data_IF_600201810194
#
_entry.id   IF_600201810194
#
_cell.length_a   1.000
_cell.length_b   1.000
_cell.length_c   1.000
_cell.angle_alpha   90.00
_cell.angle_beta   90.00
_cell.angle_gamma   90.00
#
_symmetry.space_group_name_H-M   'P 1'
#
loop_
_entity.id
_entity.type
_entity.pdbx_description
1 polymer ?
#
# COMPACT_ATOMS: atom_id res chain seq x y z
N UNK A 1 23.53 -1.29 7.39
CA UNK A 1 22.36 -0.56 7.47
C UNK A 1 21.60 0.54 7.17
N UNK A 2 20.47 0.68 6.29
CA UNK A 2 20.07 2.21 6.06
C UNK A 2 18.82 2.94 7.24
N UNK A 3 19.25 3.55 6.77
CA UNK A 3 18.38 4.72 8.40
C UNK A 3 16.62 4.57 7.72
N UNK A 4 15.70 4.01 8.50
CA UNK A 4 14.47 3.66 8.33
C UNK A 4 13.87 4.98 8.60
N UNK A 5 12.97 6.05 8.15
CA UNK A 5 12.13 7.33 9.00
C UNK A 5 10.70 6.47 9.10
N UNK A 6 9.93 6.56 9.97
CA UNK A 6 8.98 6.22 10.58
C UNK A 6 8.16 7.61 10.26
N UNK A 7 6.97 7.49 9.65
CA UNK A 7 6.85 9.36 9.18
C UNK A 7 4.68 8.96 9.34
N UNK A 8 4.83 9.85 10.47
CA UNK A 8 2.96 9.74 10.33
C UNK A 8 2.30 11.26 9.71
N UNK A 9 1.85 10.83 8.55
CA UNK A 9 1.30 11.99 7.95
C UNK A 9 -0.39 12.55 8.55
N UNK A 10 -0.30 13.77 8.16
CA UNK A 10 -1.57 14.81 9.01
C UNK A 10 -2.40 14.96 7.44
N UNK A 11 -3.59 14.82 7.18
CA UNK A 11 -4.67 15.46 6.52
C UNK A 11 -4.67 14.84 5.36
N UNK A 12 -4.60 13.61 5.47
CA UNK A 12 -4.22 12.28 4.33
C UNK A 12 -5.90 12.48 3.54
N UNK A 13 -6.80 12.38 4.21
CA UNK A 13 -8.23 12.38 4.11
C UNK A 13 -8.72 14.22 3.08
N UNK A 14 -7.88 15.01 3.38
CA UNK A 14 -7.85 16.27 2.96
C UNK A 14 -7.50 16.12 1.34
N UNK A 15 -6.76 15.12 0.64
CA UNK A 15 -5.99 15.10 -0.75
C UNK A 15 -4.19 14.85 0.01
N UNK A 16 -4.33 14.23 0.84
CA UNK A 16 -2.28 13.89 1.38
C UNK A 16 -2.01 14.92 1.01
N UNK A 17 -2.09 16.51 2.08
CA UNK A 17 -1.45 17.54 2.40
C UNK A 17 -0.35 16.92 2.59
N UNK A 18 -0.14 16.38 3.85
CA UNK A 18 1.19 16.49 4.67
C UNK A 18 2.37 15.43 3.84
N UNK A 19 1.87 14.47 3.45
CA UNK A 19 2.91 13.64 2.56
C UNK A 19 3.08 14.20 0.87
N UNK A 20 2.25 14.97 0.45
CA UNK A 20 2.61 15.56 -0.92
C UNK A 20 3.27 17.04 -0.48
N UNK A 21 3.44 17.50 0.79
CA UNK A 21 4.16 18.88 1.39
C UNK A 21 5.94 18.09 1.57
N UNK A 22 6.12 17.01 2.19
CA UNK A 22 6.91 16.35 2.93
C UNK A 22 7.84 15.86 1.17
N UNK A 23 7.36 15.35 0.24
CA UNK A 23 7.82 14.67 -0.94
C UNK A 23 8.31 15.70 -1.49
N UNK A 24 7.52 17.29 -1.64
CA UNK A 24 7.80 18.48 -2.29
C UNK A 24 9.43 18.67 -1.92
N UNK A 25 9.55 18.77 -0.30
CA UNK A 25 10.50 19.04 0.65
C UNK A 25 11.53 18.25 0.08
N UNK A 26 11.53 17.17 0.33
CA UNK A 26 12.84 16.29 -0.20
C UNK A 26 13.55 16.08 -1.56
N UNK A 27 12.46 16.56 -2.74
CA UNK A 27 12.66 16.84 -4.06
C UNK A 27 13.24 18.19 -4.07
N UNK A 28 12.84 19.10 -3.52
CA UNK A 28 13.86 20.62 -3.26
C UNK A 28 15.47 20.45 -2.73
N UNK A 29 15.54 19.02 -1.93
CA UNK A 29 16.40 18.93 -0.79
C UNK A 29 17.23 18.19 -1.59
N UNK A 30 16.97 17.80 -2.98
CA UNK A 30 17.84 16.77 -3.83
C UNK A 30 18.23 15.28 -2.75
N UNK A 31 17.04 15.29 -1.71
CA UNK A 31 17.43 14.03 -0.61
C UNK A 31 16.90 12.86 -1.30
N UNK A 32 17.26 11.53 -1.43
CA UNK A 32 17.73 10.56 -2.46
C UNK A 32 17.14 9.70 -1.01
N UNK A 33 15.76 8.76 -1.44
CA UNK A 33 15.08 7.85 -0.96
C UNK A 33 15.14 6.77 -1.98
N UNK A 34 15.37 5.59 -1.13
CA UNK A 34 15.61 4.50 -1.92
C UNK A 34 14.44 3.81 -1.76
N UNK A 35 13.17 3.52 -1.07
CA UNK A 35 11.87 3.21 -1.38
C UNK A 35 10.72 4.38 0.01
N UNK A 36 9.70 4.39 -0.67
CA UNK A 36 8.70 4.55 0.00
C UNK A 36 7.81 3.92 0.44
N UNK A 37 7.33 3.62 1.69
CA UNK A 37 6.36 3.03 1.40
C UNK A 37 4.71 3.32 2.71
N UNK A 38 3.64 3.42 1.66
CA UNK A 38 2.55 3.78 2.46
C UNK A 38 1.87 2.38 2.98
N UNK A 39 1.22 2.93 4.05
CA UNK A 39 0.92 1.37 5.20
C UNK A 39 -1.17 1.90 5.12
N UNK A 40 -1.48 1.42 4.27
CA UNK A 40 -2.67 1.89 4.04
C UNK A 40 -3.76 0.80 4.39
N UNK A 41 -4.36 1.10 5.52
CA UNK A 41 -5.73 -0.47 5.62
C UNK A 41 -5.00 -2.07 5.56
N UNK A 42 -4.55 -2.40 6.62
CA UNK A 42 -3.79 -3.44 6.57
C UNK A 42 -4.60 -4.70 7.24
N UNK A 43 -6.00 -4.76 7.66
CA UNK A 43 -6.33 -5.50 9.12
C UNK A 43 -7.61 -6.30 8.64
N UNK A 44 -8.32 -6.18 7.06
CA UNK A 44 -9.67 -6.37 7.13
C UNK A 44 -9.58 -7.57 6.05
N UNK A 45 -10.44 -8.32 6.36
CA UNK A 45 -10.18 -10.09 4.99
C UNK A 45 -11.58 -10.10 4.84
N UNK A 46 -11.74 -10.75 3.38
CA UNK A 46 -13.02 -10.87 3.43
C UNK A 46 -12.96 -11.87 2.67
N UNK A 47 -14.98 -13.27 2.43
CA UNK A 47 -14.71 -14.10 1.43
C UNK A 47 -14.81 -13.49 0.15
N UNK A 48 -14.79 -12.14 -0.19
CA UNK A 48 -15.20 -11.81 -1.20
C UNK A 48 -14.21 -10.68 -1.62
N UNK A 49 -13.50 -10.32 -2.44
CA UNK A 49 -12.69 -9.27 -3.22
C UNK A 49 -13.36 -8.52 -4.61
N UNK A 50 -13.37 -7.15 -4.40
CA UNK A 50 -13.96 -6.22 -5.36
C UNK A 50 -12.25 -5.95 -6.19
N UNK A 51 -12.67 -5.01 -7.39
CA UNK A 51 -11.51 -4.62 -7.88
C UNK A 51 -11.36 -3.81 -9.38
N UNK A 52 -10.45 -2.56 -9.33
CA UNK A 52 -11.29 -1.51 -10.28
C UNK A 52 -11.34 -2.02 -11.87
N UNK A 53 -11.18 -3.06 -11.79
CA UNK A 53 -11.59 -3.97 -13.81
C UNK A 53 -11.69 -4.99 -13.54
N UNK A 54 -12.87 -5.77 -13.73
CA UNK A 54 -13.25 -6.91 -14.26
C UNK A 54 -12.00 -8.26 -14.17
N UNK A 55 -11.27 -7.67 -15.02
CA UNK A 55 -10.29 -8.16 -15.91
C UNK A 55 -9.06 -8.98 -14.32
N UNK A 56 -9.31 -7.99 -13.50
CA UNK A 56 -8.29 -8.42 -12.08
C UNK A 56 -8.69 -9.64 -11.50
N UNK A 57 -9.99 -9.54 -11.48
CA UNK A 57 -10.19 -11.17 -11.12
C UNK A 57 -9.97 -12.36 -11.74
N UNK A 58 -9.83 -12.78 -12.48
CA UNK A 58 -8.94 -13.50 -13.42
C UNK A 58 -7.50 -13.50 -12.46
N UNK A 59 -6.86 -12.69 -12.92
CA UNK A 59 -5.19 -12.95 -11.75
C UNK A 59 -5.06 -12.58 -11.18
N UNK A 60 -5.88 -11.95 -10.08
CA UNK A 60 -5.77 -11.91 -8.43
C UNK A 60 -6.95 -13.05 -7.66
N UNK A 61 -7.83 -13.59 -8.21
CA UNK A 61 -8.72 -14.36 -7.90
C UNK A 61 -9.98 -13.15 -6.83
N UNK A 62 -11.01 -14.02 -6.35
CA UNK A 62 -12.17 -13.36 -5.85
C UNK A 62 -12.42 -13.75 -4.59
N UNK A 63 -11.00 -13.88 -3.83
CA UNK A 63 -10.94 -13.88 -2.05
C UNK A 63 -10.57 -12.66 -1.90
N UNK A 64 -10.61 -11.80 -0.66
CA UNK A 64 -9.87 -10.88 -0.25
C UNK A 64 -9.43 -11.18 1.23
N UNK A 65 -8.29 -12.09 0.52
CA UNK A 65 -7.55 -12.68 2.49
C UNK A 65 -5.54 -12.63 1.85
N UNK A 66 -5.59 -11.42 0.99
CA UNK A 66 -4.34 -11.26 1.14
C UNK A 66 -4.25 -9.22 1.38
N UNK A 67 -2.58 -9.41 1.12
CA UNK A 67 -2.00 -7.66 1.28
C UNK A 67 -1.20 -7.88 -0.42
N UNK A 68 -1.91 -6.94 -0.98
CA UNK A 68 -1.52 -6.20 -1.89
C UNK A 68 0.14 -5.06 -1.70
N UNK A 69 0.75 -5.19 -2.60
CA UNK A 69 1.53 -4.45 -2.90
C UNK A 69 1.82 -3.70 -4.21
N UNK A 70 1.23 -2.48 -4.19
CA UNK A 70 0.97 -1.75 -5.68
C UNK A 70 2.11 -0.72 -5.46
N UNK A 71 2.69 -0.51 -6.81
CA UNK A 71 4.09 0.38 -6.53
C UNK A 71 4.13 0.46 -8.10
N UNK A 72 4.63 1.93 -8.23
CA UNK A 72 4.94 2.03 -9.54
C UNK A 72 6.44 1.77 -10.08
N UNK A 73 7.07 1.69 -11.55
CA UNK A 73 8.04 0.90 -12.49
C UNK A 73 9.33 1.29 -11.63
N UNK A 74 9.49 2.08 -10.92
CA UNK A 74 10.72 2.04 -10.47
C UNK A 74 11.16 1.22 -9.13
N UNK A 75 10.03 1.08 -8.42
CA UNK A 75 10.39 -0.09 -7.42
C UNK A 75 9.92 -1.48 -7.96
N UNK A 76 9.55 -1.50 -8.83
CA UNK A 76 9.37 -2.52 -9.43
C UNK A 76 10.77 -4.04 -9.09
N UNK A 77 11.94 -2.99 -9.37
CA UNK A 77 12.75 -4.59 -8.61
C UNK A 77 12.76 -4.81 -7.45
N UNK A 78 12.24 -4.26 -6.94
CA UNK A 78 12.01 -4.46 -5.02
C UNK A 78 11.01 -5.32 -4.44
N UNK A 79 9.63 -5.40 -5.98
CA UNK A 79 8.75 -6.02 -5.34
C UNK A 79 8.78 -7.43 -5.16
N UNK A 80 9.68 -8.44 -6.28
CA UNK A 80 10.45 -9.66 -5.53
C UNK A 80 10.34 -10.58 -4.54
N UNK A 81 11.51 -9.46 -3.71
CA UNK A 81 12.31 -9.64 -2.45
C UNK A 81 10.65 -9.40 -1.56
N UNK A 82 10.40 -8.12 -1.41
CA UNK A 82 9.38 -7.88 -0.56
C UNK A 82 8.07 -8.69 -0.48
N UNK A 83 7.79 -9.03 -1.56
CA UNK A 83 6.37 -10.13 -1.73
C UNK A 83 7.08 -11.48 -1.01
N UNK A 84 8.20 -12.10 -1.79
CA UNK A 84 8.76 -12.83 -0.89
C UNK A 84 8.73 -13.02 0.61
N UNK A 85 9.50 -11.98 0.83
CA UNK A 85 9.42 -11.67 2.44
C UNK A 85 7.75 -11.84 3.05
N UNK A 86 7.05 -11.01 2.50
CA UNK A 86 5.94 -10.84 3.25
C UNK A 86 5.07 -12.11 3.22
N UNK A 87 5.25 -13.18 1.79
CA UNK A 87 4.73 -13.91 1.73
C UNK A 87 4.98 -15.53 2.45
N UNK A 88 5.79 -15.41 3.45
CA UNK A 88 5.86 -16.37 4.47
C UNK A 88 5.01 -15.80 5.55
N UNK A 89 4.98 -14.90 6.18
CA UNK A 89 3.65 -14.44 6.80
C UNK A 89 2.27 -14.31 6.30
N UNK A 90 1.89 -13.98 5.26
CA UNK A 90 0.28 -13.57 4.79
C UNK A 90 0.32 -13.67 2.97
N UNK A 91 -0.58 -14.21 2.99
CA UNK A 91 -1.07 -14.16 1.31
C UNK A 91 -0.52 -12.31 0.30
N UNK A 92 0.60 -12.60 -0.14
CA UNK A 92 0.63 -11.72 -0.73
C UNK A 92 0.71 -11.22 -2.24
N UNK A 93 -0.06 -10.55 -2.76
CA UNK A 93 0.09 -9.96 -4.25
C UNK A 93 0.75 -8.57 -4.82
N UNK A 94 0.91 -9.05 -6.03
CA UNK A 94 1.64 -7.19 -6.36
C UNK A 94 0.74 -7.31 -8.13
N UNK A 95 0.76 -5.67 -7.79
CA UNK A 95 0.47 -4.42 -8.94
C UNK A 95 1.37 -3.68 -9.13
N UNK A 96 2.24 -4.16 -10.07
CA UNK A 96 3.28 -3.13 -11.00
C UNK A 96 2.45 -1.90 -11.74
N UNK A 97 2.50 -0.83 -11.64
CA UNK A 97 1.25 0.45 -12.01
C UNK A 97 2.48 1.10 -12.81
N UNK A 98 2.16 1.12 -14.16
CA UNK A 98 2.78 2.46 -15.22
C UNK A 98 2.44 3.53 -14.88
N UNK A 99 3.12 4.53 -14.94
CA UNK A 99 3.02 6.06 -15.52
C UNK A 99 1.92 6.42 -13.69
N UNK A 100 3.17 6.32 -12.66
CA UNK A 100 2.28 6.39 -11.61
C UNK A 100 1.12 6.15 -11.20
N UNK A 101 0.20 5.15 -11.89
CA UNK A 101 -1.00 4.57 -11.91
C UNK A 101 -2.02 5.69 -12.21
N UNK A 102 -1.80 6.71 -12.96
CA UNK A 102 -3.19 7.20 -13.62
C UNK A 102 -3.83 6.58 -13.99
N UNK A 103 -3.66 5.39 -14.89
CA UNK A 103 -4.76 4.68 -15.43
C UNK A 103 -5.69 3.89 -14.95
N UNK A 104 -5.72 3.94 -13.55
CA UNK A 104 -6.20 3.39 -12.35
C UNK A 104 -6.50 4.47 -11.02
N UNK A 105 -7.32 5.11 -11.45
CA UNK A 105 -7.43 6.20 -9.85
C UNK A 105 -7.40 5.50 -8.46
N UNK A 106 -8.21 4.52 -8.52
CA UNK A 106 -8.16 3.92 -7.22
C UNK A 106 -6.69 3.46 -6.51
N UNK A 107 -6.16 3.18 -7.15
CA UNK A 107 -4.51 2.88 -6.58
C UNK A 107 -3.63 3.80 -6.61
N UNK A 108 -4.21 5.17 -6.27
CA UNK A 108 -3.24 6.79 -6.14
C UNK A 108 -4.35 7.18 -4.93
N UNK A 109 -4.54 6.56 -4.08
CA UNK A 109 -5.61 7.25 -2.79
C UNK A 109 -4.97 6.70 -1.74
N UNK A 110 -3.64 6.83 -1.68
CA UNK A 110 -2.61 7.03 0.04
C UNK A 110 -1.48 7.69 -0.48
N UNK A 111 -1.07 8.29 0.63
CA UNK A 111 0.14 8.75 0.80
C UNK A 111 1.90 8.64 -0.42
N UNK A 112 1.64 7.12 -0.78
CA UNK A 112 2.98 6.87 -1.54
C UNK A 112 2.35 7.49 -3.46
N UNK A 113 1.19 8.20 -3.54
CA UNK A 113 0.99 8.94 -4.77
C UNK A 113 1.80 10.15 -4.63
N UNK A 114 2.06 11.27 -3.72
CA UNK A 114 2.52 12.14 -4.09
C UNK A 114 3.92 12.47 -4.24
N UNK A 115 4.50 11.05 -3.77
CA UNK A 115 5.84 10.54 -3.98
C UNK A 115 6.51 10.37 -5.51
N UNK A 116 5.25 9.46 -5.95
CA UNK A 116 5.28 9.21 -7.72
C UNK A 116 5.36 10.41 -8.36
N UNK A 117 4.61 11.03 -7.88
CA UNK A 117 4.34 12.59 -8.52
C UNK A 117 5.35 13.61 -8.82
N UNK A 118 6.76 13.31 -7.36
CA UNK A 118 7.63 13.85 -7.48
C UNK A 118 8.99 13.40 -8.00
N UNK A 119 8.51 11.84 -8.39
CA UNK A 119 9.40 10.90 -9.24
C UNK A 119 10.59 9.76 -8.27
N UNK A 120 9.59 9.84 -7.12
CA UNK A 120 10.35 8.76 -6.09
C UNK A 120 9.56 7.31 -6.48
N UNK A 121 10.73 5.94 -5.78
CA UNK A 121 10.19 5.00 -5.94
C UNK A 121 9.54 4.63 -4.37
N UNK A 122 8.44 4.59 -4.98
CA UNK A 122 7.10 3.65 -3.48
C UNK A 122 6.54 3.33 -4.02
N UNK A 123 5.68 2.94 -2.60
CA UNK A 123 4.75 1.50 -2.80
C UNK A 123 3.17 1.51 -1.42
N UNK A 124 2.34 1.59 -2.08
CA UNK A 124 1.68 1.02 -1.00
C UNK A 124 1.09 -0.16 -0.74
N UNK A 125 1.42 -0.56 0.38
CA UNK A 125 0.66 -1.89 1.30
C UNK A 125 -0.82 -1.51 1.81
N UNK A 126 -1.40 -2.40 1.11
CA UNK A 126 -3.08 -2.44 1.83
C UNK A 126 -3.51 -3.63 1.68
N UNK A 127 -4.76 -4.05 2.27
CA UNK A 127 -5.86 -5.32 2.37
C UNK A 127 -6.84 -4.56 0.79
N UNK A 128 -6.44 -3.47 0.57
CA UNK A 128 -7.64 -3.08 -0.63
C UNK A 128 -8.51 -2.52 -0.39
N UNK A 129 -8.75 -2.16 1.02
CA UNK A 129 -9.74 -0.96 1.46
C UNK A 129 -11.09 -1.41 1.27
N UNK A 130 -12.01 -0.07 0.86
CA UNK A 130 -12.98 -0.02 -0.15
C UNK A 130 -13.66 -1.17 -0.61
N UNK A 131 -12.80 -2.40 -1.52
CA UNK A 131 -12.90 -2.78 -2.75
C UNK A 131 -13.76 -4.43 -1.17
N UNK A 132 -13.46 -4.20 -0.57
CA UNK A 132 -13.52 -5.42 0.44
C UNK A 132 -14.18 -5.10 1.71
N UNK A 133 -13.71 -3.86 2.38
CA UNK A 133 -14.01 -3.60 3.46
C UNK A 133 -15.26 -2.90 3.50
N UNK A 134 -16.53 -3.04 3.47
CA UNK A 134 -18.02 -2.34 3.88
C UNK A 134 -18.30 -2.10 4.99
N UNK A 135 -17.22 -1.91 6.10
CA UNK A 135 -16.90 -0.47 6.96
C UNK A 135 -15.97 0.56 6.50
N UNK A 136 -15.34 1.04 5.90
CA UNK A 136 -14.96 2.19 5.13
C UNK A 136 -15.39 3.22 5.25
N UNK A 137 -15.20 4.07 6.03
CA UNK A 137 -15.81 5.06 6.28
C UNK A 137 -16.65 5.46 6.89
N UNK A 138 -17.09 4.26 7.91
CA UNK A 138 -18.49 4.41 8.46
C UNK A 138 -18.39 4.23 9.97
N UNK A 139 -19.31 4.06 10.78
CA UNK A 139 -19.21 4.10 11.82
C UNK A 139 -19.12 2.81 12.26
N UNK A 140 -19.02 1.80 11.52
CA UNK A 140 -19.10 0.24 11.79
C UNK A 140 -17.55 0.04 11.63
N UNK A 141 -16.91 0.93 11.33
CA UNK A 141 -15.34 0.72 11.25
C UNK A 141 -14.44 0.69 12.76
N UNK A 142 -14.67 -0.43 13.34
CA UNK A 142 -14.49 -0.70 14.62
C UNK A 142 -13.52 -2.66 14.45
N UNK A 143 -12.62 -1.70 15.75
CA UNK A 143 -11.71 -3.16 16.15
C UNK A 143 -11.85 -4.42 15.83
N UNK A 144 -13.24 -4.72 16.32
CA UNK A 144 -13.96 -5.88 16.33
C UNK A 144 -14.17 -6.54 14.94
N UNK A 145 -14.27 -5.80 13.66
CA UNK A 145 -14.09 -6.09 12.34
C UNK A 145 -13.29 -6.42 11.94
N UNK A 146 -11.87 -6.39 12.77
CA UNK A 146 -10.62 -6.83 11.97
C UNK A 146 -9.65 -8.45 12.29
N UNK A 147 -9.41 -8.39 11.05
CA UNK A 147 -8.56 -9.81 11.32
C UNK A 147 -7.60 -9.95 11.77
N UNK A 148 -7.15 -9.92 13.53
CA UNK A 148 -5.97 -9.56 14.34
C UNK A 148 -4.96 -10.40 13.21
N UNK A 149 -5.11 -11.83 13.34
CA UNK A 149 -4.06 -12.96 12.64
C UNK A 149 -3.81 -12.56 11.66
N UNK A 150 -4.58 -12.16 10.59
CA UNK A 150 -3.83 -11.39 9.81
C UNK A 150 -2.81 -10.28 9.53
N UNK A 151 -3.83 -9.77 10.45
CA UNK A 151 -2.93 -7.91 10.72
C UNK A 151 -1.44 -8.73 11.16
N UNK A 152 -1.18 -9.18 12.20
CA UNK A 152 -0.04 -9.70 12.73
C UNK A 152 0.76 -10.33 11.74
N UNK A 153 0.39 -11.22 11.07
CA UNK A 153 1.30 -11.61 9.39
C UNK A 153 1.78 -10.52 8.72
N UNK A 154 1.07 -9.25 8.23
CA UNK A 154 1.12 -8.32 7.73
C UNK A 154 2.20 -7.51 8.18
N UNK A 155 2.70 -7.42 9.77
CA UNK A 155 3.22 -5.95 10.58
C UNK A 155 4.85 -7.04 10.74
N UNK A 156 4.82 -8.89 11.09
CA UNK A 156 5.72 -9.46 10.54
C UNK A 156 6.50 -9.92 9.29
N UNK A 157 5.61 -9.82 8.13
CA UNK A 157 6.18 -9.61 6.88
C UNK A 157 6.97 -8.15 7.01
N UNK A 158 6.48 -7.42 7.07
CA UNK A 158 6.72 -5.73 6.58
C UNK A 158 8.30 -5.84 7.45
N UNK A 159 8.22 -6.48 8.55
CA UNK A 159 9.60 -6.49 9.52
C UNK A 159 10.84 -6.87 8.74
N UNK A 160 10.20 -8.15 8.53
CA UNK A 160 11.20 -8.81 7.24
C UNK A 160 11.54 -8.29 6.27
N UNK A 161 10.72 -7.70 5.60
CA UNK A 161 10.97 -7.20 4.03
C UNK A 161 11.70 -6.13 4.18
N UNK A 162 11.97 -5.02 5.28
CA UNK A 162 12.25 -3.81 5.46
C UNK A 162 13.65 -4.28 6.63
N UNK A 163 13.80 -5.13 7.59
CA UNK A 163 15.18 -5.16 8.04
C UNK A 163 16.19 -6.30 7.61
#
# INVERSE_FOLDING_TARGET
RRPVWLVAFDQEEWGMVGSAALAAQLKQADQALKLMVSLEMLAYTSPSQGYPHPAMRAVYGDRGNFIALVANAGAGLLLPGLARAMGRHVPTKVLPVPNGGRAIPDVRLSDHSPFWDQGYDALMVTDTSFMRNPHYHQMTDTVETLDLPFFCGVVEGLAEALG
#
